data_IF_147753724178
#
_entry.id   IF_147753724178
#
_cell.length_a   1.000
_cell.length_b   1.000
_cell.length_c   1.000
_cell.angle_alpha   90.00
_cell.angle_beta   90.00
_cell.angle_gamma   90.00
#
_symmetry.space_group_name_H-M   'P 1'
#
loop_
_entity.id
_entity.type
_entity.pdbx_description
1 polymer ?
#
# COMPACT_ATOMS: atom_id res chain seq x y z
N UNK A 1 0.93 2.16 -17.89
CA UNK A 1 1.46 3.37 -16.49
C UNK A 1 0.16 3.66 -16.30
N UNK A 2 0.02 3.92 -14.77
CA UNK A 2 -1.49 4.81 -14.09
C UNK A 2 -0.35 5.90 -13.91
N UNK A 3 -1.82 6.53 -14.60
CA UNK A 3 -1.41 8.10 -14.54
C UNK A 3 -2.58 8.82 -13.90
N UNK A 4 -2.61 9.69 -12.58
CA UNK A 4 -3.56 10.69 -11.93
C UNK A 4 -3.17 12.20 -12.02
N UNK A 5 -4.27 12.88 -13.50
CA UNK A 5 -4.05 14.34 -13.15
C UNK A 5 -4.97 14.91 -12.66
N UNK A 6 -4.56 15.70 -12.14
CA UNK A 6 -5.52 17.00 -11.10
C UNK A 6 -6.63 16.57 -10.56
N UNK A 7 -6.16 15.39 -9.53
CA UNK A 7 -7.69 14.87 -9.50
C UNK A 7 -7.52 15.15 -7.72
N UNK A 8 -9.27 15.59 -7.56
CA UNK A 8 -9.73 16.16 -5.91
C UNK A 8 -10.98 15.16 -6.10
N UNK A 9 -10.83 14.72 -4.72
CA UNK A 9 -11.87 13.88 -4.25
C UNK A 9 -12.12 13.61 -2.98
N UNK A 10 -13.25 13.14 -2.29
CA UNK A 10 -13.51 13.37 -1.12
C UNK A 10 -15.10 13.09 -0.60
N UNK A 11 -15.14 12.93 0.71
CA UNK A 11 -16.35 12.57 1.19
C UNK A 11 -17.55 13.86 1.31
N UNK A 12 -18.83 14.05 0.62
CA UNK A 12 -19.62 14.78 1.15
C UNK A 12 -19.17 16.19 0.06
N UNK A 13 -19.12 17.20 0.47
CA UNK A 13 -18.53 18.53 0.27
C UNK A 13 -17.09 18.66 0.54
N UNK A 14 -16.51 18.14 1.30
CA UNK A 14 -15.24 18.03 1.57
C UNK A 14 -14.15 17.75 0.80
N UNK A 15 -13.25 18.45 0.88
CA UNK A 15 -12.29 17.34 -0.45
C UNK A 15 -11.46 17.01 0.98
N UNK A 16 -10.54 15.99 0.34
CA UNK A 16 -9.67 15.18 1.12
C UNK A 16 -8.38 15.64 0.04
N UNK A 17 -8.55 15.48 -1.06
CA UNK A 17 -7.75 15.14 -1.70
C UNK A 17 -7.62 16.69 -2.52
N UNK A 18 -6.78 17.55 -3.49
CA UNK A 18 -6.69 18.66 -4.10
C UNK A 18 -5.53 19.08 -5.19
N UNK A 19 -6.55 17.97 -6.48
CA UNK A 19 -5.05 18.80 -7.39
C UNK A 19 -4.02 17.73 -7.55
N UNK A 20 -4.53 16.46 -7.37
CA UNK A 20 -3.40 15.50 -6.92
C UNK A 20 -2.65 15.00 -8.58
N UNK A 21 -1.48 15.03 -9.28
CA UNK A 21 -0.86 14.81 -10.32
C UNK A 21 0.60 13.67 -9.62
N UNK A 22 -0.10 12.33 -10.49
CA UNK A 22 1.02 10.73 -10.29
C UNK A 22 1.33 10.30 -11.51
N UNK A 23 2.43 9.75 -11.11
CA UNK A 23 2.36 8.90 -12.32
C UNK A 23 2.99 7.20 -11.93
N UNK A 24 2.49 6.12 -11.95
CA UNK A 24 2.63 5.01 -11.35
C UNK A 24 3.07 4.00 -12.50
N UNK A 25 4.33 4.00 -12.73
CA UNK A 25 4.62 2.72 -13.87
C UNK A 25 4.67 1.24 -13.11
N UNK A 26 4.94 0.71 -14.00
CA UNK A 26 4.73 -1.06 -14.27
C UNK A 26 6.29 -0.94 -13.73
N UNK A 27 6.57 -2.31 -13.67
CA UNK A 27 8.35 -2.85 -12.96
C UNK A 27 8.90 -0.96 -11.99
N UNK A 28 7.84 -0.82 -11.41
CA UNK A 28 8.12 -0.01 -9.79
C UNK A 28 7.86 -0.35 -9.05
N UNK A 29 8.23 0.10 -7.49
CA UNK A 29 7.46 0.29 -6.20
C UNK A 29 7.99 1.69 -5.65
N UNK A 30 6.47 1.84 -5.53
CA UNK A 30 6.25 3.25 -5.05
C UNK A 30 5.62 3.44 -3.90
N UNK A 31 6.22 4.07 -2.80
CA UNK A 31 5.62 3.92 -1.39
C UNK A 31 4.73 5.20 -1.17
N UNK A 32 3.57 5.72 -0.93
CA UNK A 32 2.72 6.49 -0.05
C UNK A 32 3.04 6.53 0.94
N UNK A 33 3.60 7.97 1.69
CA UNK A 33 3.77 7.93 2.92
C UNK A 33 3.14 9.42 3.18
N UNK A 34 2.83 10.12 4.56
CA UNK A 34 2.12 11.24 4.78
C UNK A 34 1.71 11.08 6.13
N UNK A 35 0.90 11.83 6.97
CA UNK A 35 0.31 11.68 8.17
C UNK A 35 -1.16 11.08 8.24
N UNK A 36 -1.36 10.58 9.18
CA UNK A 36 -2.80 9.91 9.62
C UNK A 36 -4.05 11.29 8.73
N UNK A 37 -4.83 11.05 8.00
CA UNK A 37 -5.50 11.65 7.57
C UNK A 37 -5.07 12.67 6.01
N UNK A 38 -4.30 12.41 5.85
CA UNK A 38 -3.37 13.25 4.49
C UNK A 38 -4.48 12.24 3.54
N UNK A 39 -5.22 11.48 3.13
CA UNK A 39 -5.26 11.00 2.10
C UNK A 39 -5.10 9.98 1.27
N UNK A 40 -3.68 9.02 1.86
CA UNK A 40 -3.36 8.27 1.60
C UNK A 40 -4.33 7.20 0.94
N UNK A 41 -5.03 6.63 1.92
CA UNK A 41 -5.86 5.90 0.97
C UNK A 41 -7.19 6.10 0.77
N UNK A 42 -7.54 7.33 0.52
CA UNK A 42 -8.62 7.91 -0.52
C UNK A 42 -7.96 8.23 -1.96
N UNK A 43 -7.01 8.18 -2.03
CA UNK A 43 -5.83 8.56 -3.09
C UNK A 43 -6.33 6.91 -3.46
N UNK A 44 -5.32 5.94 -3.38
CA UNK A 44 -5.67 4.43 -3.52
C UNK A 44 -7.22 4.20 -4.25
N UNK A 45 -8.42 4.71 -3.09
CA UNK A 45 -9.72 4.55 -3.62
C UNK A 45 -10.25 5.00 -4.87
N UNK A 46 -9.66 6.35 -5.28
CA UNK A 46 -10.09 6.70 -6.02
C UNK A 46 -9.43 6.27 -7.57
N UNK A 47 -8.35 5.87 -7.45
CA UNK A 47 -7.67 5.69 -8.55
C UNK A 47 -8.50 3.88 -8.75
N UNK A 48 -8.64 3.59 -8.27
CA UNK A 48 -9.44 2.07 -8.30
C UNK A 48 -11.16 2.14 -8.72
N UNK A 49 -11.62 3.14 -8.67
CA UNK A 49 -13.05 3.78 -9.22
C UNK A 49 -14.10 3.69 -8.04
N UNK A 50 -13.26 2.85 -6.46
CA UNK A 50 -14.03 2.62 -5.19
C UNK A 50 -14.96 4.16 -4.93
N UNK A 51 -13.88 4.79 -4.93
CA UNK A 51 -14.28 6.61 -4.62
C UNK A 51 -14.63 7.58 -5.91
N UNK A 52 -15.56 7.75 -6.12
CA UNK A 52 -15.29 8.64 -7.42
C UNK A 52 -14.87 10.32 -7.40
N UNK A 53 -13.71 10.70 -8.25
CA UNK A 53 -13.36 12.28 -8.00
C UNK A 53 -14.04 12.83 -8.73
N UNK A 54 -14.30 14.26 -7.68
CA UNK A 54 -14.46 15.38 -8.09
C UNK A 54 -14.14 15.55 -9.44
N UNK A 55 -12.88 16.05 -9.75
CA UNK A 55 -12.33 16.85 -10.78
C UNK A 55 -11.44 16.08 -11.14
N UNK A 56 -10.50 16.06 -12.42
CA UNK A 56 -9.48 15.44 -12.82
C UNK A 56 -9.80 14.37 -13.73
N UNK A 57 -9.20 13.38 -14.02
CA UNK A 57 -8.80 12.00 -14.69
C UNK A 57 -7.37 11.25 -14.34
N UNK A 58 -8.10 9.70 -14.20
CA UNK A 58 -7.43 8.55 -13.99
C UNK A 58 -7.19 7.81 -15.51
N UNK A 59 -6.05 7.14 -16.03
CA UNK A 59 -5.63 6.95 -16.77
C UNK A 59 -5.52 5.47 -16.90
N UNK A 60 -5.76 4.43 -17.12
CA UNK A 60 -4.33 3.20 -17.31
C UNK A 60 -4.01 2.69 -18.26
N UNK A 61 -2.56 2.25 -18.78
CA UNK A 61 -2.54 2.37 -19.91
C UNK A 61 -2.61 2.67 -21.39
N UNK A 62 -2.99 4.45 -20.91
CA UNK A 62 -3.75 4.91 -22.13
C UNK A 62 -4.93 5.01 -22.68
N UNK A 63 -5.94 4.26 -21.46
CA UNK A 63 -7.25 4.26 -21.34
C UNK A 63 -7.84 5.57 -20.21
N UNK A 64 -8.76 6.09 -20.55
CA UNK A 64 -9.63 7.08 -19.23
C UNK A 64 -10.27 6.09 -18.05
N UNK A 65 -10.36 6.12 -17.47
CA UNK A 65 -11.01 5.09 -16.09
C UNK A 65 -12.07 5.35 -16.26
N UNK A 66 -13.21 6.43 -16.75
CA UNK A 66 -14.19 6.38 -16.92
C UNK A 66 -14.88 5.81 -18.54
N UNK A 67 -14.01 5.18 -19.40
CA UNK A 67 -13.81 4.01 -20.52
C UNK A 67 -14.40 3.11 -20.18
N UNK A 68 -13.54 2.39 -18.48
CA UNK A 68 -13.55 1.37 -18.52
C UNK A 68 -14.54 1.26 -17.59
N UNK A 69 -14.99 -0.23 -17.31
CA UNK A 69 -16.28 -0.66 -16.41
C UNK A 69 -15.39 -1.02 -15.32
N UNK A 70 -15.92 -1.34 -13.63
CA UNK A 70 -15.29 -2.02 -12.53
C UNK A 70 -14.57 -3.10 -12.55
N UNK A 71 -15.09 -3.90 -13.63
CA UNK A 71 -14.41 -5.03 -13.71
C UNK A 71 -13.24 -5.06 -14.15
N UNK A 72 -13.13 -4.36 -15.78
CA UNK A 72 -11.84 -3.80 -16.23
C UNK A 72 -10.69 -3.01 -15.44
N UNK A 73 -11.13 -2.57 -14.37
CA UNK A 73 -9.93 -1.70 -13.68
C UNK A 73 -9.86 -2.59 -12.61
N UNK A 74 -10.59 -3.67 -12.16
CA UNK A 74 -10.17 -4.65 -11.21
C UNK A 74 -9.25 -6.13 -12.06
N UNK A 75 -9.89 -5.96 -13.13
CA UNK A 75 -8.52 -6.54 -13.76
C UNK A 75 -7.33 -6.26 -14.45
N UNK A 76 -6.56 -4.81 -14.08
CA UNK A 76 -5.84 -4.16 -14.00
C UNK A 76 -5.00 -4.07 -12.60
N UNK A 77 -5.95 -3.84 -12.16
CA UNK A 77 -5.22 -3.22 -9.90
C UNK A 77 -5.97 -4.31 -9.32
N UNK A 78 -5.05 -4.79 -8.35
CA UNK A 78 -5.80 -5.39 -7.53
C UNK A 78 -5.46 -4.01 -6.28
N UNK A 79 -6.68 -4.82 -5.61
CA UNK A 79 -6.52 -3.81 -3.70
C UNK A 79 -6.49 -4.44 -2.52
N UNK A 80 -5.52 -4.20 -1.88
CA UNK A 80 -5.32 -4.54 -0.57
C UNK A 80 -5.91 -3.41 0.40
N UNK A 81 -6.90 -3.43 0.51
CA UNK A 81 -7.78 -2.06 1.81
C UNK A 81 -7.32 -2.31 3.34
N UNK A 82 -7.05 -1.25 3.81
CA UNK A 82 -7.14 -1.52 5.46
C UNK A 82 -8.16 -2.06 6.14
N UNK A 83 -8.10 -2.49 7.35
CA UNK A 83 -9.31 -2.70 8.22
C UNK A 83 -10.22 -3.94 7.37
N UNK A 84 -10.18 -5.49 7.64
CA UNK A 84 -11.36 -6.42 7.22
C UNK A 84 -12.11 -7.18 7.80
N UNK A 85 -13.33 -7.41 7.49
CA UNK A 85 -13.89 -8.06 8.29
C UNK A 85 -13.66 -9.24 8.33
N UNK A 86 -13.25 -10.30 9.14
CA UNK A 86 -13.18 -11.90 9.43
C UNK A 86 -14.41 -12.19 8.52
N UNK A 87 -14.10 -12.87 7.37
CA UNK A 87 -15.36 -13.49 6.64
C UNK A 87 -15.20 -15.13 7.32
N UNK A 88 -16.18 -15.44 7.55
CA UNK A 88 -16.46 -17.29 7.51
C UNK A 88 -16.44 -18.32 6.55
N UNK A 89 -15.53 -18.53 5.88
CA UNK A 89 -14.96 -19.32 4.99
C UNK A 89 -13.26 -19.36 5.40
N UNK A 90 -13.10 -20.29 4.65
CA UNK A 90 -11.56 -21.01 4.40
C UNK A 90 -10.51 -20.28 3.96
N UNK A 91 -9.28 -20.56 4.05
CA UNK A 91 -8.11 -19.15 3.58
C UNK A 91 -7.95 -19.60 2.00
N UNK A 92 -8.40 -20.99 1.04
CA UNK A 92 -8.46 -20.79 0.31
C UNK A 92 -9.50 -20.35 -0.80
N UNK A 93 -10.82 -20.87 0.02
CA UNK A 93 -11.98 -19.87 -0.42
C UNK A 93 -12.20 -18.52 -0.93
N UNK A 94 -11.28 -17.48 0.23
CA UNK A 94 -10.92 -16.67 0.71
C UNK A 94 -9.85 -15.96 -0.31
N UNK A 95 -8.79 -16.54 -0.72
CA UNK A 95 -8.30 -16.62 -1.72
C UNK A 95 -8.52 -16.79 -3.51
N UNK A 96 -9.29 -17.74 -3.44
CA UNK A 96 -10.04 -17.67 -4.52
C UNK A 96 -10.92 -16.54 -5.05
N UNK A 97 -11.66 -15.80 -4.26
CA UNK A 97 -11.99 -14.24 -4.76
C UNK A 97 -11.51 -13.13 -5.46
N UNK A 98 -10.15 -13.85 -5.26
CA UNK A 98 -9.31 -12.74 -6.07
C UNK A 98 -9.11 -13.01 -7.63
N UNK A 99 -10.06 -14.40 -8.31
CA UNK A 99 -10.06 -14.68 -9.33
C UNK A 99 -11.60 -14.24 -9.93
N UNK A 100 -12.29 -13.57 -8.92
CA UNK A 100 -13.84 -13.35 -9.59
C UNK A 100 -14.01 -11.83 -10.38
N UNK A 101 -12.81 -11.12 -10.80
CA UNK A 101 -12.85 -10.30 -11.54
C UNK A 101 -12.87 -11.16 -13.07
N UNK A 102 -12.01 -12.25 -13.56
CA UNK A 102 -11.71 -13.26 -14.57
C UNK A 102 -13.28 -14.15 -14.71
N UNK A 103 -13.66 -14.36 -13.58
CA UNK A 103 -15.16 -15.61 -14.53
C UNK A 103 -16.08 -14.75 -14.45
N UNK A 104 -16.46 -15.63 -15.60
CA UNK A 104 -17.08 -15.69 -16.73
C UNK A 104 -18.86 -16.34 -16.68
N UNK A 105 -19.91 -16.25 -16.88
CA UNK A 105 -21.28 -16.64 -16.65
C UNK A 105 -20.93 -17.90 -17.50
N UNK A 106 -21.72 -19.41 -16.19
CA UNK A 106 -22.11 -19.17 -14.75
C UNK A 106 -20.67 -19.20 -14.29
N UNK A 107 -20.51 -18.47 -13.37
CA UNK A 107 -19.07 -18.09 -12.10
C UNK A 107 -19.01 -19.34 -11.75
N UNK A 108 -18.32 -20.01 -12.13
CA UNK A 108 -17.37 -21.38 -11.35
C UNK A 108 -15.68 -20.72 -11.46
N UNK A 109 -15.30 -21.92 -10.56
CA UNK A 109 -13.63 -21.24 -10.49
C UNK A 109 -13.06 -22.90 -11.41
N UNK A 110 -12.64 -22.45 -12.40
CA UNK A 110 -11.46 -23.30 -13.33
C UNK A 110 -10.25 -23.97 -12.55
N UNK A 111 -9.85 -25.13 -13.10
CA UNK A 111 -8.21 -25.84 -11.84
C UNK A 111 -6.93 -24.65 -12.03
N UNK A 112 -7.13 -23.62 -13.48
CA UNK A 112 -6.33 -22.83 -13.26
C UNK A 112 -6.47 -21.60 -12.26
N UNK A 113 -7.62 -21.37 -11.82
CA UNK A 113 -7.99 -20.24 -10.88
C UNK A 113 -7.42 -20.70 -9.58
N UNK A 114 -7.84 -22.01 -9.45
CA UNK A 114 -6.96 -22.74 -8.25
C UNK A 114 -5.84 -22.65 -8.05
N UNK A 115 -4.89 -23.36 -9.29
CA UNK A 115 -3.14 -23.41 -9.36
C UNK A 115 -2.83 -21.73 -9.04
N UNK A 116 -3.60 -20.52 -9.37
CA UNK A 116 -3.25 -19.59 -9.48
C UNK A 116 -3.45 -19.12 -7.82
N UNK A 117 -4.19 -19.28 -7.32
CA UNK A 117 -4.80 -19.34 -5.77
C UNK A 117 -3.76 -20.28 -4.84
N UNK A 118 -3.29 -21.41 -5.31
CA UNK A 118 -2.63 -21.88 -4.56
C UNK A 118 -0.78 -21.52 -4.56
N UNK A 119 -0.63 -20.87 -5.78
CA UNK A 119 0.33 -20.38 -6.11
C UNK A 119 0.77 -18.83 -5.14
N UNK A 120 -0.27 -18.35 -5.15
CA UNK A 120 -0.22 -16.95 -3.91
C UNK A 120 -0.04 -17.31 -2.57
N UNK A 121 -0.85 -18.45 -2.07
CA UNK A 121 -0.57 -18.72 -1.07
C UNK A 121 0.62 -19.74 -0.85
N UNK A 122 1.44 -20.28 -1.81
CA UNK A 122 2.98 -20.65 -1.49
C UNK A 122 3.85 -19.33 -1.34
N UNK A 123 3.65 -18.41 -2.38
CA UNK A 123 4.47 -17.40 -2.46
C UNK A 123 4.40 -16.74 -0.74
N UNK A 124 3.42 -16.74 -0.39
CA UNK A 124 2.92 -16.21 1.06
C UNK A 124 3.54 -16.56 2.20
N UNK A 125 4.20 -18.22 1.68
CA UNK A 125 4.33 -18.97 3.07
C UNK A 125 3.09 -19.71 3.82
N UNK A 126 2.04 -19.62 3.26
CA UNK A 126 1.03 -20.34 4.27
C UNK A 126 -0.21 -21.39 3.15
N UNK A 127 0.48 -21.79 2.19
CA UNK A 127 -0.07 -22.82 1.52
C UNK A 127 -0.68 -24.16 2.24
N UNK A 128 -0.30 -24.43 3.35
CA UNK A 128 -0.21 -25.44 4.46
C UNK A 128 -1.19 -25.31 5.34
N UNK A 129 -1.82 -23.94 5.24
CA UNK A 129 -3.40 -23.67 5.70
C UNK A 129 -4.43 -23.01 5.08
N UNK A 130 -4.48 -23.79 3.55
CA UNK A 130 -5.49 -23.70 2.86
C UNK A 130 -6.94 -23.53 3.85
N UNK A 131 -6.94 -24.97 4.03
CA UNK A 131 -8.12 -25.64 4.54
C UNK A 131 -8.28 -24.83 5.55
N UNK A 132 -8.13 -24.05 6.97
CA UNK A 132 -8.34 -23.85 7.98
C UNK A 132 -9.13 -22.43 7.96
N UNK A 133 -10.15 -22.38 8.50
CA UNK A 133 -10.68 -20.91 9.29
C UNK A 133 -9.94 -19.89 8.47
N UNK A 134 -10.39 -19.09 8.26
CA UNK A 134 -9.50 -17.23 8.38
C UNK A 134 -9.75 -16.70 9.88
N UNK A 135 -10.99 -16.92 10.90
CA UNK A 135 -11.43 -16.79 11.95
C UNK A 135 -10.15 -17.20 13.03
N UNK A 136 -9.67 -18.89 12.95
CA UNK A 136 -8.88 -19.63 12.98
C UNK A 136 -7.38 -19.19 13.58
N UNK A 137 -7.04 -18.07 12.19
CA UNK A 137 -5.57 -17.55 12.34
C UNK A 137 -5.24 -15.98 13.25
N UNK A 138 -4.02 -16.24 13.33
CA UNK A 138 -3.31 -15.19 14.52
C UNK A 138 -3.52 -14.12 12.65
N UNK A 139 -3.22 -12.37 13.53
CA UNK A 139 -3.45 -11.23 12.61
C UNK A 139 -2.28 -11.13 11.72
N UNK A 140 -1.27 -11.82 11.88
CA UNK A 140 -0.03 -11.91 10.61
C UNK A 140 -0.39 -12.70 9.41
N UNK A 141 -1.18 -14.05 10.07
CA UNK A 141 -0.92 -15.04 9.08
C UNK A 141 -2.50 -14.67 8.55
N UNK A 142 -3.17 -14.01 8.80
CA UNK A 142 -4.21 -13.68 8.04
C UNK A 142 -4.58 -12.57 7.49
N UNK A 143 -3.04 -11.50 7.82
CA UNK A 143 -2.60 -10.50 6.89
C UNK A 143 -1.85 -10.95 5.64
N UNK A 144 -1.04 -12.38 5.31
CA UNK A 144 -0.27 -12.93 4.80
C UNK A 144 -1.59 -13.24 3.39
N UNK A 145 -2.96 -14.12 4.06
CA UNK A 145 -3.81 -14.75 3.35
C UNK A 145 -4.58 -13.29 2.46
N UNK A 146 -4.52 -12.40 2.97
CA UNK A 146 -5.84 -11.26 1.94
C UNK A 146 -4.44 -10.43 1.31
N UNK A 147 -2.71 -10.72 1.46
CA UNK A 147 -2.26 -10.55 0.37
C UNK A 147 -2.23 -11.25 -0.53
N UNK A 148 -2.12 -12.81 -0.55
CA UNK A 148 -2.36 -13.64 -1.07
C UNK A 148 -3.97 -13.46 -2.24
N UNK A 149 -4.68 -12.96 -1.59
CA UNK A 149 -6.43 -12.88 -2.30
C UNK A 149 -5.42 -11.84 -3.54
N UNK A 150 -4.59 -10.48 -2.67
CA UNK A 150 -4.36 -9.48 -4.00
C UNK A 150 -3.83 -9.99 -4.94
N UNK A 151 -2.39 -10.71 -4.60
CA UNK A 151 -2.09 -11.88 -5.71
C UNK A 151 -2.99 -12.70 -6.84
N UNK A 152 -3.59 -13.63 -5.99
CA UNK A 152 -4.11 -14.07 -7.19
C UNK A 152 -5.11 -13.63 -8.03
N UNK A 153 -5.46 -12.29 -7.57
CA UNK A 153 -6.04 -11.13 -8.80
C UNK A 153 -5.34 -11.40 -10.07
N UNK A 154 -3.48 -11.37 -10.11
CA UNK A 154 -2.96 -11.41 -11.04
C UNK A 154 -3.42 -10.28 -11.90
N UNK A 155 -2.72 -9.29 -11.45
CA UNK A 155 -2.97 -7.63 -12.09
C UNK A 155 -1.81 -7.38 -12.60
N UNK A 156 -2.03 -6.44 -13.19
CA UNK A 156 -0.47 -5.41 -13.74
C UNK A 156 0.14 -4.50 -12.55
N UNK A 157 -1.15 -4.28 -11.45
CA UNK A 157 -0.67 -3.12 -10.51
C UNK A 157 -1.41 -3.60 -9.19
N UNK A 158 -0.53 -3.77 -8.20
CA UNK A 158 -1.29 -3.49 -6.83
C UNK A 158 -0.79 -2.87 -6.09
N UNK A 159 -1.82 -1.98 -5.60
CA UNK A 159 -2.21 -1.24 -4.65
C UNK A 159 -2.61 -1.99 -3.05
N UNK A 160 -1.68 -1.46 -2.56
CA UNK A 160 -1.69 -2.00 -1.03
C UNK A 160 -1.71 -0.89 0.32
N UNK A 161 -2.67 -0.68 1.18
CA UNK A 161 -3.27 0.49 1.76
C UNK A 161 -2.57 -0.53 3.19
N UNK A 162 -1.67 0.46 3.88
CA UNK A 162 -0.77 -0.39 4.92
C UNK A 162 -1.09 -2.09 5.31
N UNK A 163 -0.19 -2.61 4.17
CA UNK A 163 0.30 -3.66 4.47
C UNK A 163 0.69 -4.73 5.26
N UNK A 164 1.85 -3.86 6.02
CA UNK A 164 2.78 -4.22 7.07
C UNK A 164 2.33 -4.29 8.36
N UNK A 165 1.21 -3.72 8.38
CA UNK A 165 0.36 -3.72 9.48
C UNK A 165 -0.07 -5.36 10.36
N UNK A 166 -0.04 -5.31 11.40
CA UNK A 166 -0.01 -6.45 12.51
C UNK A 166 0.91 -8.04 11.97
N UNK A 167 1.69 -7.57 11.16
CA UNK A 167 3.28 -8.16 11.14
C UNK A 167 4.37 -7.89 11.75
N UNK A 168 5.10 -8.77 12.41
CA UNK A 168 6.54 -8.18 13.01
C UNK A 168 7.76 -8.04 12.13
N UNK A 169 8.44 -7.70 12.59
CA UNK A 169 9.45 -6.81 11.78
C UNK A 169 10.33 -7.82 10.79
N UNK A 170 10.26 -9.15 10.81
CA UNK A 170 10.84 -10.12 10.06
C UNK A 170 10.05 -10.22 8.85
N UNK A 171 8.86 -10.67 9.01
CA UNK A 171 7.44 -11.09 8.52
C UNK A 171 7.39 -9.55 7.61
N UNK A 172 7.59 -8.20 7.48
CA UNK A 172 7.22 -6.68 7.32
C UNK A 172 8.81 -6.90 6.24
N UNK A 173 10.08 -7.52 6.75
CA UNK A 173 10.71 -7.14 5.69
C UNK A 173 10.61 -8.16 4.51
N UNK A 174 10.24 -9.89 4.71
CA UNK A 174 10.08 -10.09 3.72
C UNK A 174 8.99 -9.97 2.73
N UNK A 175 7.95 -9.61 3.58
CA UNK A 175 6.45 -8.65 2.80
C UNK A 175 7.04 -7.80 1.76
N UNK A 176 7.96 -6.80 2.01
CA UNK A 176 8.79 -6.49 1.18
C UNK A 176 9.44 -6.51 0.36
N UNK A 177 9.89 -7.54 0.63
CA UNK A 177 11.50 -8.10 -0.15
C UNK A 177 10.03 -9.14 -1.42
N UNK A 178 8.90 -9.64 -1.10
CA UNK A 178 7.92 -10.38 -2.32
C UNK A 178 7.39 -8.90 -3.17
N UNK A 179 7.14 -7.69 -2.57
CA UNK A 179 6.52 -6.29 -3.19
C UNK A 179 7.65 -6.22 -4.35
N UNK A 180 8.96 -5.96 -4.05
CA UNK A 180 10.07 -5.78 -4.87
C UNK A 180 10.26 -6.42 -5.90
N UNK A 181 10.22 -8.22 -5.65
CA UNK A 181 10.62 -9.39 -6.45
C UNK A 181 9.09 -9.05 -8.11
N UNK A 182 8.10 -9.01 -7.14
CA UNK A 182 6.74 -8.37 -7.95
C UNK A 182 7.24 -6.93 -9.09
N UNK A 183 8.08 -6.22 -8.26
CA UNK A 183 7.98 -4.96 -9.24
C UNK A 183 9.19 -4.95 -10.37
N UNK A 184 10.27 -5.41 -9.74
CA UNK A 184 10.81 -5.94 -10.27
C UNK A 184 10.67 -7.40 -11.19
N UNK A 185 9.54 -8.30 -11.50
CA UNK A 185 8.78 -8.52 -12.92
C UNK A 185 7.75 -8.11 -13.28
N UNK A 186 8.34 -6.60 -13.29
CA UNK A 186 7.03 -6.00 -14.30
C UNK A 186 5.82 -5.72 -13.42
N UNK A 187 5.42 -5.84 -12.32
CA UNK A 187 4.01 -5.29 -11.94
C UNK A 187 4.38 -3.68 -11.30
N UNK A 188 3.35 -3.23 -11.50
CA UNK A 188 3.52 -1.65 -10.88
C UNK A 188 3.30 -1.91 -9.52
N UNK A 189 3.64 -1.47 -8.18
CA UNK A 189 3.35 -1.73 -6.90
C UNK A 189 3.41 -0.40 -6.44
N UNK A 190 2.02 -0.49 -5.42
CA UNK A 190 1.65 0.67 -4.81
C UNK A 190 1.66 0.68 -3.30
N UNK A 191 2.25 1.03 -2.11
CA UNK A 191 2.21 1.03 -1.04
C UNK A 191 1.90 2.02 -0.10
N UNK A 192 1.03 1.90 0.76
CA UNK A 192 1.47 2.85 1.56
C UNK A 192 1.87 2.36 3.11
N UNK A 193 2.51 3.52 3.21
CA UNK A 193 3.26 2.91 4.49
C UNK A 193 3.72 3.99 5.32
N UNK A 194 3.87 3.24 6.68
CA UNK A 194 4.16 4.48 8.12
C UNK A 194 5.51 4.18 8.43
N UNK A 195 6.11 2.95 7.94
CA UNK A 195 7.42 2.64 8.61
C UNK A 195 8.37 3.04 7.53
N UNK A 196 9.03 4.35 7.60
CA UNK A 196 9.81 4.76 6.57
C UNK A 196 11.18 4.47 6.28
N UNK A 197 12.21 4.09 7.44
CA UNK A 197 13.21 3.08 6.63
C UNK A 197 12.97 1.60 5.94
N UNK A 198 11.77 0.81 6.07
CA UNK A 198 11.43 0.02 5.31
C UNK A 198 10.66 0.78 3.65
N UNK A 199 9.69 2.21 3.61
CA UNK A 199 9.43 3.05 2.51
C UNK A 199 10.88 2.87 1.57
N UNK A 200 11.95 3.92 2.29
CA UNK A 200 12.60 4.25 1.91
C UNK A 200 13.56 3.60 1.06
N UNK A 201 14.27 2.22 2.07
CA UNK A 201 14.97 1.15 2.00
C UNK A 201 14.28 0.28 0.64
N UNK A 202 13.57 -0.05 0.51
CA UNK A 202 12.75 -0.68 -0.51
C UNK A 202 12.52 -0.08 -1.84
N UNK A 203 11.91 1.07 -1.95
CA UNK A 203 11.08 1.93 -2.95
C UNK A 203 11.85 2.34 -4.00
N UNK A 204 11.31 2.36 -5.09
CA UNK A 204 12.37 3.10 -6.13
C UNK A 204 11.95 4.90 -6.17
N UNK A 205 10.69 4.73 -5.72
CA UNK A 205 9.85 6.44 -5.47
C UNK A 205 9.25 6.26 -4.12
N UNK A 206 9.08 7.45 -3.28
CA UNK A 206 8.68 8.15 -2.33
C UNK A 206 7.45 9.54 -3.17
N UNK A 207 6.05 8.59 -3.03
CA UNK A 207 4.97 9.85 -2.88
C UNK A 207 4.90 10.67 -1.20
N UNK A 208 4.95 11.84 -1.09
CA UNK A 208 4.79 12.43 0.28
C UNK A 208 3.53 12.97 0.02
N UNK A 209 2.30 12.58 0.68
CA UNK A 209 0.64 13.35 1.05
C UNK A 209 1.28 14.22 1.88
N UNK A 210 0.94 15.51 1.82
CA UNK A 210 0.30 16.47 2.83
C UNK A 210 -0.59 17.10 2.15
N UNK A 211 -1.78 17.60 3.46
CA UNK A 211 -2.90 18.22 3.21
C UNK A 211 -3.66 18.02 1.90
N UNK A 212 -3.94 16.84 2.00
CA UNK A 212 -4.34 16.30 0.76
C UNK A 212 -3.99 16.65 -0.47
N UNK A 213 -2.45 17.12 -0.86
CA UNK A 213 -2.00 17.89 -2.06
C UNK A 213 -0.46 16.62 -1.99
N UNK A 214 -0.26 16.08 -3.58
CA UNK A 214 1.24 15.53 -3.47
C UNK A 214 2.34 16.93 -2.91
N UNK A 215 3.38 17.06 -2.03
CA UNK A 215 4.37 17.78 -1.44
C UNK A 215 5.02 17.24 -2.10
N UNK A 216 5.77 16.28 -2.52
CA UNK A 216 6.97 15.96 -3.56
C UNK A 216 6.69 14.41 -3.95
N UNK A 217 7.54 13.72 -4.83
CA UNK A 217 7.88 12.68 -5.30
C UNK A 217 8.44 12.45 -6.43
N UNK A 218 9.19 11.96 -6.13
CA UNK A 218 11.14 11.91 -6.46
C UNK A 218 11.74 10.09 -5.93
N UNK A 219 13.19 10.10 -6.34
CA UNK A 219 13.40 8.90 -5.36
C UNK A 219 13.79 8.97 -4.00
N UNK A 220 14.00 7.84 -3.34
CA UNK A 220 14.33 7.94 -1.81
C UNK A 220 15.28 8.64 -0.97
N UNK A 221 16.44 9.14 -2.16
CA UNK A 221 17.19 10.01 -2.05
C UNK A 221 17.15 11.09 -1.66
N UNK A 222 16.66 11.86 -3.40
CA UNK A 222 15.74 12.97 -3.72
C UNK A 222 14.76 13.53 -2.25
N UNK A 223 13.82 12.36 -1.86
CA UNK A 223 13.10 13.10 -0.76
C UNK A 223 13.80 13.24 0.32
N UNK A 224 14.82 12.04 0.85
CA UNK A 224 15.37 12.51 2.15
C UNK A 224 16.42 13.72 2.31
N UNK A 225 16.99 14.26 1.40
CA UNK A 225 17.73 15.37 0.93
C UNK A 225 16.57 16.33 1.12
N UNK A 226 15.29 16.50 0.98
CA UNK A 226 14.24 17.60 0.43
C UNK A 226 14.23 18.54 1.70
N UNK A 227 14.59 17.16 3.01
CA UNK A 227 13.83 17.91 4.26
C UNK A 227 12.70 17.80 4.19
N UNK A 228 11.74 17.37 3.21
CA UNK A 228 9.86 17.28 3.45
C UNK A 228 9.55 16.10 4.29
N UNK A 229 10.12 15.36 5.04
CA UNK A 229 10.36 14.24 6.29
C UNK A 229 9.88 14.49 7.06
N UNK A 230 10.79 16.12 7.87
CA UNK A 230 11.21 16.61 8.60
C UNK A 230 9.74 17.37 8.61
N UNK A 231 9.70 18.30 8.34
CA UNK A 231 8.62 19.04 7.59
C UNK A 231 7.12 18.63 8.17
N UNK A 232 6.98 17.10 7.60
CA UNK A 232 5.59 16.29 7.75
C UNK A 232 5.66 15.86 8.56
N UNK A 233 6.52 14.75 9.37
CA UNK A 233 6.77 14.04 10.23
C UNK A 233 7.44 14.33 11.98
N UNK A 234 8.04 15.82 11.88
CA UNK A 234 8.97 15.92 13.01
C UNK A 234 9.57 15.10 13.41
N UNK A 235 10.82 14.35 12.19
CA UNK A 235 12.12 13.72 12.81
C UNK A 235 12.98 14.06 11.46
N UNK A 236 14.12 13.28 11.68
CA UNK A 236 14.89 13.77 11.04
C UNK A 236 15.76 12.35 10.50
N UNK A 237 15.17 12.14 9.35
CA UNK A 237 15.41 11.01 7.88
C UNK A 237 16.94 11.08 7.51
N UNK A 238 17.90 10.08 7.73
CA UNK A 238 19.26 10.10 7.60
C UNK A 238 19.66 9.00 7.04
N UNK A 239 20.35 8.55 5.66
CA UNK A 239 20.78 7.63 4.63
C UNK A 239 22.04 7.26 5.58
N UNK A 240 22.62 6.16 5.56
CA UNK A 240 23.66 5.85 6.08
C UNK A 240 24.59 4.78 5.02
N UNK A 241 25.32 5.75 3.90
CA UNK A 241 26.19 5.22 3.07
C UNK A 241 27.01 3.32 3.00
N UNK A 242 27.50 3.92 4.48
CA UNK A 242 28.21 2.44 4.67
C UNK A 242 27.79 1.42 4.94
N UNK A 243 26.01 1.52 5.77
CA UNK A 243 24.98 0.22 6.00
C UNK A 243 24.10 0.30 4.89
N UNK A 244 24.21 0.97 3.85
CA UNK A 244 22.97 0.82 2.90
C UNK A 244 21.50 1.16 3.18
N UNK A 245 21.35 1.93 4.05
CA UNK A 245 20.67 1.92 4.95
C UNK A 245 19.26 3.38 5.35
N UNK A 246 18.64 3.38 5.69
CA UNK A 246 17.67 4.50 6.40
C UNK A 246 17.43 4.04 7.55
N UNK A 247 17.63 5.69 8.43
CA UNK A 247 17.30 5.42 9.95
C UNK A 247 16.54 6.62 10.12
N UNK A 248 15.72 6.56 11.22
CA UNK A 248 15.47 8.39 11.51
C UNK A 248 15.58 8.58 13.21
N UNK A 249 15.43 9.79 13.42
CA UNK A 249 16.01 10.01 14.73
C UNK A 249 14.75 11.14 15.09
N UNK A 250 13.84 10.81 16.67
CA UNK A 250 12.93 11.75 16.92
C UNK A 250 13.33 13.58 17.16
N UNK A 251 12.86 14.17 17.13
CA UNK A 251 13.27 16.13 16.99
C UNK A 251 12.25 16.11 18.54
N UNK A 252 12.93 15.73 19.46
CA UNK A 252 12.13 16.59 20.61
C UNK A 252 12.32 17.55 21.06
N UNK A 253 11.36 17.96 21.85
CA UNK A 253 11.22 19.52 22.25
C UNK A 253 11.90 19.49 23.35
N UNK A 254 12.75 20.50 23.23
CA UNK A 254 13.94 21.34 24.31
C UNK A 254 13.09 20.78 26.11
N UNK A 255 13.96 19.50 26.47
CA UNK A 255 13.35 19.55 28.21
C UNK A 255 13.57 20.53 28.89
N UNK A 256 12.63 21.56 29.35
CA UNK A 256 13.33 22.61 30.52
C UNK A 256 13.50 22.23 31.52
N UNK A 257 15.10 21.91 31.83
CA UNK A 257 15.62 20.85 33.01
C UNK A 257 15.64 21.63 34.31
N UNK A 258 14.88 22.40 34.67
CA UNK A 258 14.58 23.31 35.54
C UNK A 258 13.34 22.64 36.57
N UNK A 259 12.95 21.90 36.32
CA UNK A 259 11.71 21.54 37.14
C UNK A 259 11.61 19.72 37.60
N UNK A 260 13.02 18.96 37.33
CA UNK A 260 13.18 17.66 37.87
C UNK A 260 13.61 17.38 39.11
N UNK A 261 14.51 18.36 39.60
CA UNK A 261 15.21 17.93 40.86
C UNK A 261 14.61 18.08 41.98
N UNK A 262 13.10 18.82 41.85
CA UNK A 262 12.45 18.84 43.21
C UNK A 262 10.89 18.06 43.65
N UNK A 263 11.34 17.25 42.90
CA UNK A 263 10.32 15.63 43.19
C UNK A 263 10.43 14.49 43.80
N UNK A 264 11.78 14.27 43.46
CA UNK A 264 12.11 13.12 44.25
C UNK A 264 12.63 12.84 45.56
N UNK A 265 12.64 14.01 46.33
CA UNK A 265 12.97 13.27 47.65
C UNK A 265 11.48 14.30 48.58
N UNK A 266 9.95 13.33 48.60
CA UNK A 266 9.52 12.86 49.47
C UNK A 266 8.99 11.96 49.54
#
# INVERSE_FOLDING_TARGET
MIEVRNISAGYNDKNVLSGISLSLPKGKLISLIGQNGAGKSTLLKTILGIMTAKNGQIIFDGKASSELSRRDIARKAAYLAQGKSVADMTVEQMVLHGRFPHLSYPRRYSEKDREIAYGALSRMGIAGMADRPLCSLSGGIRQKAYIALALAQDTDYILLDEPTTYLDIANQVELMNILRDLADGGKGVVTVMHDLPLAFGFSDGIAVIKDGKIAVCDTPDNVCRSGIVRDVFNIDLQYSADENSYSYRYILPARNTQDTCNNIRR
#
